data_IF_651080129656
#
_entry.id   IF_651080129656
#
_cell.length_a   1.000
_cell.length_b   1.000
_cell.length_c   1.000
_cell.angle_alpha   90.00
_cell.angle_beta   90.00
_cell.angle_gamma   90.00
#
_symmetry.space_group_name_H-M   'P 1'
#
loop_
_entity.id
_entity.type
_entity.pdbx_description
1 polymer ?
#
# COMPACT_ATOMS: atom_id res chain seq x y z
N UNK A 1 20.55 -7.74 -59.74
CA UNK A 1 19.43 -8.75 -58.28
C UNK A 1 19.69 -8.51 -57.35
N UNK A 2 19.03 -7.96 -56.44
CA UNK A 2 20.04 -8.02 -54.88
C UNK A 2 18.64 -8.71 -53.69
N UNK A 3 19.00 -9.65 -53.06
CA UNK A 3 18.20 -10.04 -52.51
C UNK A 3 17.26 -9.44 -51.60
N UNK A 4 16.20 -9.61 -50.91
CA UNK A 4 15.30 -9.18 -49.83
C UNK A 4 15.58 -9.96 -48.86
N UNK A 5 16.02 -9.60 -47.13
CA UNK A 5 15.62 -10.11 -45.98
C UNK A 5 15.43 -9.65 -44.99
N UNK A 6 13.83 -8.88 -45.08
CA UNK A 6 13.82 -9.71 -43.48
C UNK A 6 13.22 -8.72 -42.26
N UNK A 7 12.91 -7.72 -42.02
CA UNK A 7 12.64 -6.73 -41.41
C UNK A 7 11.77 -7.74 -39.92
N UNK A 8 12.01 -8.96 -39.82
CA UNK A 8 11.80 -9.38 -38.51
C UNK A 8 12.09 -9.56 -37.23
N UNK A 9 12.63 -9.15 -36.26
CA UNK A 9 13.35 -9.09 -35.27
C UNK A 9 13.00 -8.48 -34.13
N UNK A 10 11.54 -8.11 -33.54
CA UNK A 10 11.08 -7.67 -32.41
C UNK A 10 10.50 -8.22 -31.50
N UNK A 11 10.79 -9.72 -31.38
CA UNK A 11 9.93 -10.05 -30.05
C UNK A 11 11.21 -11.27 -30.20
N UNK A 12 11.56 -11.38 -29.45
CA UNK A 12 12.13 -12.91 -28.50
C UNK A 12 13.53 -12.07 -27.06
N UNK A 13 13.23 -12.86 -26.41
CA UNK A 13 14.26 -12.98 -25.07
C UNK A 13 14.37 -11.93 -24.15
N UNK A 14 13.54 -11.65 -23.70
CA UNK A 14 12.94 -11.62 -21.76
C UNK A 14 13.45 -13.04 -21.33
N UNK A 15 14.98 -13.46 -21.22
CA UNK A 15 15.36 -14.16 -20.24
C UNK A 15 17.34 -14.11 -19.77
N UNK A 16 16.89 -13.68 -18.74
CA UNK A 16 18.13 -14.22 -18.10
C UNK A 16 18.14 -13.41 -16.25
N UNK A 17 17.09 -14.08 -15.72
CA UNK A 17 17.79 -13.65 -14.30
C UNK A 17 18.98 -14.13 -14.18
N UNK A 18 19.48 -13.92 -13.07
CA UNK A 18 21.32 -14.31 -12.14
C UNK A 18 22.71 -14.75 -13.04
N UNK A 19 23.15 -13.75 -13.01
CA UNK A 19 24.35 -13.75 -13.03
C UNK A 19 25.12 -12.32 -11.96
N UNK A 20 25.64 -13.05 -10.69
CA UNK A 20 26.66 -12.27 -9.45
C UNK A 20 28.00 -12.57 -10.47
N UNK A 21 28.54 -11.55 -10.53
CA UNK A 21 30.00 -11.32 -10.86
C UNK A 21 30.49 -10.30 -10.13
N UNK A 22 31.21 -10.22 -9.20
CA UNK A 22 32.36 -9.21 -8.23
C UNK A 22 33.09 -7.95 -9.57
N UNK A 23 32.88 -7.22 -9.55
CA UNK A 23 34.41 -6.07 -9.24
C UNK A 23 34.17 -5.12 -8.65
N UNK A 24 35.25 -4.52 -8.23
CA UNK A 24 35.63 -3.60 -6.93
C UNK A 24 35.96 -2.51 -8.16
N UNK A 25 35.04 -1.43 -7.52
CA UNK A 25 35.22 -0.03 -8.32
C UNK A 25 34.53 1.37 -6.96
N UNK A 26 35.75 1.57 -6.43
CA UNK A 26 35.26 3.08 -5.55
C UNK A 26 34.54 3.08 -5.04
N UNK A 27 34.91 2.88 -2.97
CA UNK A 27 34.86 3.96 -2.18
C UNK A 27 33.96 5.62 -2.37
N UNK A 28 32.92 5.91 -2.82
CA UNK A 28 33.10 6.97 -3.02
C UNK A 28 32.01 7.19 -1.87
N UNK A 29 32.64 7.80 -0.78
CA UNK A 29 31.96 8.31 0.75
C UNK A 29 30.71 9.12 0.92
N UNK A 30 29.82 8.25 -0.05
CA UNK A 30 28.54 9.16 -0.10
C UNK A 30 27.69 8.37 1.64
N UNK A 31 28.27 9.32 2.87
CA UNK A 31 27.64 9.63 4.12
C UNK A 31 26.11 9.18 3.78
N UNK A 32 25.23 8.50 3.78
CA UNK A 32 24.01 7.76 4.06
C UNK A 32 23.33 8.33 5.26
N UNK A 33 22.85 9.61 4.74
CA UNK A 33 21.80 10.00 5.38
C UNK A 33 20.51 9.22 6.30
N UNK A 34 21.06 8.75 7.31
CA UNK A 34 19.92 7.53 7.46
C UNK A 34 18.57 8.36 7.68
N UNK A 35 17.77 8.46 6.60
CA UNK A 35 16.63 9.00 7.25
C UNK A 35 16.04 8.24 8.05
N UNK A 36 15.83 8.96 9.49
CA UNK A 36 15.68 8.94 10.94
C UNK A 36 14.28 7.89 10.18
N UNK A 37 13.81 6.52 9.65
CA UNK A 37 12.80 5.95 9.96
C UNK A 37 12.09 5.96 10.50
N UNK A 38 10.89 6.83 10.42
CA UNK A 38 9.46 6.52 11.16
C UNK A 38 9.25 4.87 11.26
N UNK A 39 9.56 4.31 12.14
CA UNK A 39 8.92 2.72 11.84
C UNK A 39 7.34 2.87 11.70
N UNK A 40 7.31 2.96 10.65
CA UNK A 40 5.90 2.67 9.81
C UNK A 40 5.30 0.71 10.05
N UNK A 41 4.33 1.24 11.43
CA UNK A 41 3.61 0.16 11.94
C UNK A 41 2.66 0.22 11.05
N UNK A 42 2.26 -0.72 10.44
CA UNK A 42 1.45 -1.73 9.67
C UNK A 42 0.47 -2.66 10.50
N UNK A 43 -0.69 -1.77 10.53
CA UNK A 43 -1.75 -2.35 11.52
C UNK A 43 -2.90 -3.41 10.08
N UNK A 44 -3.10 -4.83 10.11
CA UNK A 44 -3.88 -5.66 9.62
C UNK A 44 -5.34 -5.72 10.13
N UNK A 45 -6.17 -5.53 9.87
CA UNK A 45 -7.59 -5.84 10.21
C UNK A 45 -7.69 -7.04 9.81
N UNK A 46 -8.09 -8.00 10.87
CA UNK A 46 -8.81 -9.48 10.57
C UNK A 46 -10.36 -9.93 9.67
N UNK A 47 -10.26 -10.72 9.50
CA UNK A 47 -11.00 -10.78 8.59
C UNK A 47 -12.95 -10.17 8.64
N UNK A 48 -12.84 -10.72 9.57
CA UNK A 48 -14.30 -9.71 10.24
C UNK A 48 -14.32 -8.42 10.30
N UNK A 49 -13.14 -8.05 10.63
CA UNK A 49 -13.03 -6.22 11.05
C UNK A 49 -12.89 -6.29 9.43
N UNK A 50 -12.84 -6.67 8.35
CA UNK A 50 -12.85 -6.49 6.92
C UNK A 50 -14.33 -6.82 6.10
N UNK A 51 -15.03 -7.34 6.96
CA UNK A 51 -16.43 -7.44 6.16
C UNK A 51 -17.01 -6.63 6.99
N UNK A 52 -16.70 -5.99 8.61
CA UNK A 52 -17.26 -4.97 9.37
C UNK A 52 -17.07 -3.54 8.36
N UNK A 53 -16.01 -3.21 7.84
CA UNK A 53 -15.74 -2.34 6.87
C UNK A 53 -16.26 -2.38 5.62
N UNK A 54 -16.48 -3.43 4.75
CA UNK A 54 -17.07 -3.50 3.78
C UNK A 54 -18.65 -3.03 3.77
N UNK A 55 -19.40 -3.59 4.92
CA UNK A 55 -21.03 -3.16 5.24
C UNK A 55 -20.74 -1.94 5.40
N UNK A 56 -19.90 -0.96 6.65
CA UNK A 56 -20.17 0.72 6.24
C UNK A 56 -19.86 0.94 5.21
N UNK A 57 -18.76 0.51 4.45
CA UNK A 57 -18.92 0.96 2.96
C UNK A 57 -19.93 1.01 2.27
N UNK A 58 -20.89 -0.11 2.00
CA UNK A 58 -21.94 -0.21 1.22
C UNK A 58 -23.06 0.59 1.93
N UNK A 59 -22.94 0.73 3.06
CA UNK A 59 -24.39 1.40 3.82
C UNK A 59 -23.74 3.35 3.63
N UNK A 60 -22.83 3.33 3.73
CA UNK A 60 -22.33 4.56 3.10
C UNK A 60 -22.13 5.00 1.81
N UNK A 61 -21.90 4.24 0.88
CA UNK A 61 -22.34 4.13 -0.51
C UNK A 61 -23.39 4.13 -0.89
N UNK A 62 -24.62 4.23 -0.20
CA UNK A 62 -25.88 4.07 -0.33
C UNK A 62 -26.65 5.61 -0.15
N UNK A 63 -26.03 6.14 0.68
CA UNK A 63 -26.09 7.58 1.25
C UNK A 63 -25.74 8.75 0.22
N UNK A 64 -24.50 7.96 -0.27
CA UNK A 64 -23.43 8.86 -1.10
C UNK A 64 -23.98 8.93 -2.58
N UNK A 65 -23.84 10.10 -3.37
CA UNK A 65 -24.09 10.42 -4.61
C UNK A 65 -22.79 9.67 -5.93
N UNK A 66 -21.67 9.75 -4.86
CA UNK A 66 -20.41 9.11 -5.09
C UNK A 66 -19.40 7.97 -4.85
N UNK A 67 -19.37 7.03 -5.03
CA UNK A 67 -18.56 6.03 -4.79
C UNK A 67 -17.69 6.38 -3.74
N UNK A 68 -17.37 6.10 -2.80
CA UNK A 68 -16.15 6.14 -1.65
C UNK A 68 -15.38 4.69 -1.54
N UNK A 69 -14.08 4.62 -1.68
CA UNK A 69 -13.01 3.75 -1.50
C UNK A 69 -13.31 3.36 0.30
N UNK A 70 -12.42 2.28 0.56
CA UNK A 70 -12.79 1.86 2.24
C UNK A 70 -11.37 2.72 2.90
N UNK A 71 -10.32 3.44 2.09
CA UNK A 71 -9.28 4.39 2.42
C UNK A 71 -9.57 5.45 2.77
N UNK A 72 -10.87 6.10 2.63
CA UNK A 72 -11.73 7.25 2.46
C UNK A 72 -12.79 7.66 3.58
N UNK A 73 -13.11 5.92 4.07
CA UNK A 73 -13.88 5.56 5.29
C UNK A 73 -13.30 5.42 6.33
N UNK A 74 -12.18 4.87 6.22
CA UNK A 74 -11.19 4.52 7.27
C UNK A 74 -10.78 5.93 7.84
N UNK A 75 -9.80 7.23 7.14
CA UNK A 75 -9.80 7.78 7.36
C UNK A 75 -11.04 8.72 7.91
N UNK A 76 -11.98 8.91 7.21
CA UNK A 76 -13.31 9.56 8.26
C UNK A 76 -13.21 8.77 9.64
N UNK A 77 -13.54 7.75 9.28
CA UNK A 77 -14.15 6.74 10.95
C UNK A 77 -12.58 7.09 12.02
N UNK A 78 -11.32 7.70 11.25
CA UNK A 78 -10.10 7.87 12.30
C UNK A 78 -10.34 9.25 12.85
N UNK A 79 -10.61 9.87 11.66
CA UNK A 79 -10.90 11.40 11.91
C UNK A 79 -11.99 12.21 12.92
N UNK A 80 -13.19 11.02 13.13
CA UNK A 80 -14.42 10.86 14.06
C UNK A 80 -14.01 10.91 15.30
N UNK A 81 -13.35 9.19 15.43
CA UNK A 81 -12.48 9.20 16.95
C UNK A 81 -11.78 10.02 16.99
N UNK A 82 -10.94 10.88 16.68
CA UNK A 82 -9.74 11.66 17.33
C UNK A 82 -10.42 13.01 17.87
N UNK A 83 -11.78 13.17 17.57
CA UNK A 83 -12.20 14.46 18.58
C UNK A 83 -13.49 13.62 19.53
N UNK A 84 -13.46 12.53 19.98
CA UNK A 84 -13.99 11.75 20.59
C UNK A 84 -12.93 12.59 21.83
N UNK A 85 -14.11 12.31 22.89
CA UNK A 85 -13.25 12.41 24.38
C UNK A 85 -12.47 10.92 24.24
N UNK A 86 -11.41 11.01 25.37
CA UNK A 86 -10.83 9.49 25.77
C UNK A 86 -11.55 8.75 26.62
N UNK A 87 -12.57 8.82 27.30
CA UNK A 87 -13.75 8.48 28.07
C UNK A 87 -14.75 7.37 27.02
N UNK A 88 -14.95 8.03 26.40
CA UNK A 88 -16.30 7.17 24.95
C UNK A 88 -14.58 6.27 24.74
N UNK A 89 -14.01 6.54 24.40
CA UNK A 89 -12.78 5.77 23.61
C UNK A 89 -12.48 4.31 25.00
N UNK A 90 -12.42 4.94 25.66
CA UNK A 90 -11.76 3.93 26.56
C UNK A 90 -13.26 2.66 27.11
N UNK A 91 -14.56 3.67 26.83
CA UNK A 91 -15.59 2.72 27.39
C UNK A 91 -15.76 2.21 25.87
N UNK A 92 -15.57 2.45 24.95
CA UNK A 92 -15.76 1.59 23.65
C UNK A 92 -14.98 0.11 23.47
N UNK A 93 -13.32 0.58 24.00
CA UNK A 93 -12.59 -0.45 24.09
C UNK A 93 -13.04 -1.86 25.04
N UNK A 94 -13.93 -1.00 26.30
CA UNK A 94 -13.94 -2.24 27.55
C UNK A 94 -15.65 -3.17 27.03
N UNK A 95 -16.45 -2.57 26.40
CA UNK A 95 -17.59 -3.10 25.57
C UNK A 95 -16.79 -4.23 24.38
N UNK A 96 -16.00 -4.16 23.68
CA UNK A 96 -15.49 -4.74 22.53
C UNK A 96 -14.73 -6.13 23.64
N UNK A 97 -14.10 -6.11 24.73
CA UNK A 97 -13.55 -7.14 25.62
C UNK A 97 -14.29 -7.81 26.41
#
# INVERSE_FOLDING_TARGET
>A
MAKLANASSKLSKLSNLNEIVTDQQKDIGMVSKSKAGYKIKTFRLSNDDLKTLEKIREDVNGESRTSISDNKIIQALIYIGSKLESGKVLKAIKEMV
#
